data_IF_416284613808
#
_entry.id   IF_416284613808
#
_cell.length_a   1.000
_cell.length_b   1.000
_cell.length_c   1.000
_cell.angle_alpha   90.00
_cell.angle_beta   90.00
_cell.angle_gamma   90.00
#
_symmetry.space_group_name_H-M   'P 1'
#
loop_
_entity.id
_entity.type
_entity.pdbx_description
1 polymer ?
#
# COMPACT_ATOMS: atom_id res chain seq x y z
N UNK A 1 1.55 21.80 2.67
CA UNK A 1 0.97 21.57 2.21
C UNK A 1 0.49 19.91 1.98
N UNK A 2 0.00 19.02 2.74
CA UNK A 2 -0.09 17.84 2.51
C UNK A 2 -0.62 16.82 1.14
N UNK A 3 0.18 16.45 0.47
CA UNK A 3 -0.22 15.79 -0.81
C UNK A 3 -1.32 14.76 -0.86
N UNK A 4 -2.34 14.92 -1.09
CA UNK A 4 -2.88 13.67 -1.03
C UNK A 4 -3.75 13.77 -2.60
N UNK A 5 -3.56 11.99 -2.93
CA UNK A 5 -3.84 11.88 -3.94
C UNK A 5 -5.32 10.95 -4.40
N UNK A 6 -6.23 11.18 -5.04
CA UNK A 6 -7.77 10.41 -4.92
C UNK A 6 -7.46 9.57 -5.98
N UNK A 7 -8.03 8.19 -6.06
CA UNK A 7 -8.26 7.44 -7.54
C UNK A 7 -9.46 7.08 -7.45
N UNK A 8 -10.98 7.17 -8.04
CA UNK A 8 -12.07 6.32 -8.12
C UNK A 8 -12.07 6.12 -9.52
N UNK A 9 -12.22 4.28 -9.42
CA UNK A 9 -12.33 4.02 -11.00
C UNK A 9 -12.95 2.31 -10.89
N UNK A 10 -14.79 2.41 -11.81
CA UNK A 10 -15.44 1.27 -11.58
C UNK A 10 -15.03 -0.06 -11.79
N UNK A 11 -13.72 0.09 -12.88
CA UNK A 11 -12.78 -1.16 -13.29
C UNK A 11 -11.12 -0.86 -13.10
N UNK A 12 -10.88 -1.45 -12.73
CA UNK A 12 -9.11 -0.93 -12.61
C UNK A 12 -8.23 -0.59 -11.41
N UNK A 13 -7.28 -0.10 -11.46
CA UNK A 13 -6.99 0.97 -10.25
C UNK A 13 -5.75 1.53 -10.53
N UNK A 14 -5.19 1.74 -9.00
CA UNK A 14 -3.72 2.24 -9.05
C UNK A 14 -2.79 1.28 -9.44
N UNK A 15 -1.71 1.78 -10.43
CA UNK A 15 -0.49 1.08 -10.62
C UNK A 15 0.47 2.00 -10.99
N UNK A 16 1.50 1.96 -9.78
CA UNK A 16 2.65 2.68 -9.50
C UNK A 16 4.03 2.45 -9.15
N UNK A 17 4.96 2.13 -10.45
CA UNK A 17 6.28 1.49 -10.02
C UNK A 17 7.13 2.54 -10.13
N UNK A 18 8.51 2.43 -9.65
CA UNK A 18 9.00 2.93 -9.66
C UNK A 18 9.16 4.61 -9.12
N UNK A 19 8.27 4.67 -7.71
CA UNK A 19 8.13 5.98 -6.94
C UNK A 19 9.05 6.67 -6.46
N UNK A 20 10.14 7.94 -6.80
CA UNK A 20 10.48 8.58 -6.88
C UNK A 20 10.25 9.48 -5.51
N UNK A 21 9.08 9.55 -5.38
CA UNK A 21 8.93 10.71 -4.38
C UNK A 21 7.05 9.38 -3.85
N UNK A 22 7.02 9.39 -2.58
CA UNK A 22 5.65 9.10 -2.11
C UNK A 22 4.82 10.02 -1.71
N UNK A 23 3.65 9.98 -2.24
CA UNK A 23 2.40 11.19 -1.70
C UNK A 23 2.12 10.74 -0.29
N UNK A 24 1.67 11.45 0.75
CA UNK A 24 2.04 11.35 2.13
C UNK A 24 0.20 10.67 2.66
N UNK A 25 -0.51 10.90 1.73
CA UNK A 25 -1.91 10.51 1.35
C UNK A 25 -2.04 9.85 0.17
N UNK A 26 -2.21 8.33 0.10
CA UNK A 26 -3.22 7.73 -1.03
C UNK A 26 -4.48 7.05 -1.11
N UNK A 27 -5.43 7.03 -1.90
CA UNK A 27 -6.55 6.92 -1.19
C UNK A 27 -7.01 6.22 -2.71
N UNK A 28 -7.38 4.59 -2.64
CA UNK A 28 -7.72 4.49 -3.81
C UNK A 28 -9.12 3.41 -3.88
N UNK A 29 -10.34 3.75 -4.84
CA UNK A 29 -11.54 3.34 -4.29
C UNK A 29 -11.84 2.91 -5.66
N UNK A 30 -11.93 1.33 -5.54
CA UNK A 30 -12.49 0.83 -6.85
C UNK A 30 -13.73 -0.24 -6.77
N UNK A 31 -14.15 -0.49 -7.70
CA UNK A 31 -14.95 -1.50 -8.20
C UNK A 31 -14.74 -2.63 -8.36
N UNK A 32 -13.88 -3.25 -9.11
CA UNK A 32 -13.22 -4.23 -9.53
C UNK A 32 -11.84 -4.09 -9.55
N UNK A 33 -10.81 -4.21 -9.40
CA UNK A 33 -9.02 -4.34 -9.18
C UNK A 33 -8.93 -3.78 -8.45
N UNK A 34 -7.13 -3.00 -8.08
CA UNK A 34 -6.72 -3.19 -7.03
C UNK A 34 -5.41 -1.79 -7.10
N UNK A 35 -4.74 -1.97 -5.95
CA UNK A 35 -3.40 -0.70 -6.07
C UNK A 35 -2.44 -1.78 -5.91
N UNK A 36 -1.53 -1.54 -6.79
CA UNK A 36 -0.64 -2.19 -7.39
C UNK A 36 0.71 -0.87 -7.49
N UNK A 37 1.38 -0.90 -6.10
CA UNK A 37 2.69 -0.01 -5.84
C UNK A 37 4.27 -0.59 -5.49
N UNK A 38 5.30 -0.54 -6.65
CA UNK A 38 6.38 -0.01 -6.09
C UNK A 38 6.95 1.13 -4.99
N UNK A 39 7.71 0.62 -4.23
CA UNK A 39 8.38 2.21 -3.16
C UNK A 39 9.71 1.51 -3.42
N UNK A 40 10.14 0.72 -3.90
CA UNK A 40 11.08 -0.18 -3.14
C UNK A 40 12.41 0.77 -3.45
N UNK A 41 12.16 1.86 -4.83
CA UNK A 41 13.51 2.62 -4.75
C UNK A 41 12.89 4.42 -4.38
N UNK A 42 12.03 4.02 -3.68
CA UNK A 42 11.38 5.49 -2.91
C UNK A 42 11.95 5.51 -1.50
N UNK A 43 12.49 7.55 -1.43
CA UNK A 43 12.72 7.22 -0.21
C UNK A 43 11.36 7.68 0.68
N UNK A 44 11.26 7.39 1.67
CA UNK A 44 10.32 7.39 2.91
C UNK A 44 10.19 8.79 3.29
N UNK A 45 8.68 9.42 2.79
CA UNK A 45 8.39 10.77 2.97
C UNK A 45 8.37 9.97 4.72
N UNK A 46 9.10 11.36 5.56
CA UNK A 46 9.13 10.97 7.08
C UNK A 46 7.87 9.93 7.79
N UNK A 47 8.10 9.02 8.18
CA UNK A 47 7.27 8.02 9.36
C UNK A 47 5.69 8.82 8.60
N UNK A 48 5.08 9.29 7.34
CA UNK A 48 3.43 9.34 6.96
C UNK A 48 3.00 8.67 6.07
N UNK A 49 3.55 7.88 5.18
CA UNK A 49 2.97 6.88 4.10
C UNK A 49 1.68 6.69 4.59
N UNK A 50 0.79 6.69 4.02
CA UNK A 50 -0.80 6.05 4.39
C UNK A 50 -1.44 5.82 3.07
N UNK A 51 -1.40 4.71 2.70
CA UNK A 51 -2.42 3.75 1.64
C UNK A 51 -3.77 3.39 2.17
N UNK A 52 -4.56 4.32 1.62
CA UNK A 52 -6.25 3.83 2.12
C UNK A 52 -6.85 3.33 0.48
N UNK A 53 -7.48 1.83 1.06
CA UNK A 53 -8.09 1.19 -0.52
C UNK A 53 -9.37 0.75 -0.10
N UNK A 54 -10.23 0.75 -0.54
CA UNK A 54 -11.50 0.22 -0.52
C UNK A 54 -12.00 -0.20 -2.29
N UNK A 55 -12.20 -1.92 -2.08
CA UNK A 55 -13.07 -2.08 -3.39
C UNK A 55 -14.11 -3.49 -2.66
N UNK A 56 -14.73 -3.42 -3.77
CA UNK A 56 -15.45 -4.85 -3.99
C UNK A 56 -14.80 -6.41 -4.21
N UNK A 57 -14.08 -6.10 -5.58
CA UNK A 57 -12.99 -6.96 -5.89
C UNK A 57 -11.75 -6.72 -6.16
N UNK A 58 -10.58 -7.49 -5.97
CA UNK A 58 -8.93 -7.01 -6.19
C UNK A 58 -8.43 -6.82 -4.47
N UNK A 59 -7.37 -6.78 -4.76
CA UNK A 59 -6.75 -6.11 -3.46
C UNK A 59 -5.46 -5.38 -3.61
N UNK A 60 -4.57 -5.60 -2.70
CA UNK A 60 -3.13 -4.43 -2.52
C UNK A 60 -1.82 -5.45 -3.13
N UNK A 61 -1.53 -4.68 -3.86
CA UNK A 61 0.28 -5.22 -4.01
C UNK A 61 1.00 -4.12 -3.46
N UNK A 62 1.77 -3.94 -2.55
CA UNK A 62 2.64 -3.00 -1.85
C UNK A 62 4.37 -3.94 -1.90
N UNK A 63 5.19 -3.43 -2.93
CA UNK A 63 6.31 -3.93 -2.67
C UNK A 63 7.14 -2.37 -1.89
N UNK A 64 8.09 -2.61 -1.03
CA UNK A 64 9.18 -1.74 0.15
C UNK A 64 10.09 -2.35 0.14
N UNK A 65 11.24 -1.34 0.21
CA UNK A 65 12.57 -1.42 0.45
C UNK A 65 12.90 -2.45 2.24
N UNK A 66 13.75 -3.10 2.21
CA UNK A 66 14.12 -3.57 3.49
C UNK A 66 14.32 -2.59 4.33
N UNK A 67 14.30 -2.48 5.63
CA UNK A 67 14.14 -1.44 7.13
C UNK A 67 13.09 -0.65 7.11
N UNK A 68 12.11 -1.09 6.59
CA UNK A 68 10.63 -0.14 6.57
C UNK A 68 9.79 -1.61 7.55
N UNK A 69 8.84 -0.93 8.37
CA UNK A 69 7.84 -1.69 9.05
C UNK A 69 6.60 -1.28 8.32
N UNK A 70 5.70 -2.23 8.05
CA UNK A 70 4.36 -2.28 7.16
C UNK A 70 3.15 -2.49 8.04
N UNK A 71 2.78 -1.31 8.48
CA UNK A 71 1.19 -2.06 9.27
C UNK A 71 -0.02 -1.90 8.76
N UNK A 72 -0.42 -3.03 8.01
CA UNK A 72 -1.68 -3.49 7.65
C UNK A 72 -3.01 -3.67 8.31
N UNK A 73 -4.14 -2.85 8.37
CA UNK A 73 -5.29 -2.49 8.76
C UNK A 73 -6.50 -2.70 7.84
N UNK A 74 -8.02 -2.89 8.82
CA UNK A 74 -8.41 -3.05 7.44
C UNK A 74 -9.62 -4.41 7.79
N UNK A 75 -10.90 -4.29 6.58
CA UNK A 75 -11.09 -5.68 6.63
C UNK A 75 -10.82 -6.18 5.22
N UNK A 76 -10.33 -7.80 5.02
CA UNK A 76 -9.82 -8.31 3.82
C UNK A 76 -10.41 -9.54 4.44
N UNK A 77 -11.38 -10.66 4.23
CA UNK A 77 -11.65 -11.88 4.25
C UNK A 77 -10.50 -13.09 3.44
N UNK A 78 -10.04 -12.97 2.54
CA UNK A 78 -9.13 -13.42 1.84
C UNK A 78 -7.72 -13.75 3.17
N UNK A 79 -7.29 -12.78 3.69
CA UNK A 79 -6.50 -12.46 4.89
C UNK A 79 -5.29 -11.63 4.21
N UNK A 80 -4.27 -10.90 4.88
CA UNK A 80 -2.90 -10.80 5.01
C UNK A 80 -1.65 -11.34 4.32
N UNK A 81 -1.03 -11.01 3.37
CA UNK A 81 0.23 -11.88 3.19
C UNK A 81 1.55 -10.76 3.34
N UNK A 82 2.36 -10.98 3.86
CA UNK A 82 3.10 -9.64 5.06
C UNK A 82 4.58 -10.91 4.68
N UNK A 83 5.74 -10.52 3.96
CA UNK A 83 6.78 -11.19 3.15
C UNK A 83 7.55 -10.69 4.63
N UNK A 84 8.29 -12.00 5.47
CA UNK A 84 9.29 -11.31 7.15
C UNK A 84 10.57 -10.77 6.38
N UNK A 85 10.72 -9.65 6.74
CA UNK A 85 12.53 -8.98 6.98
C UNK A 85 12.54 -7.97 8.09
N UNK A 86 13.66 -7.94 7.86
CA UNK A 86 14.20 -6.85 9.13
C UNK A 86 13.52 -5.81 9.29
N UNK A 87 12.93 -5.68 10.87
CA UNK A 87 12.22 -4.54 10.76
C UNK A 87 13.04 -3.52 11.59
N UNK A 88 13.80 -2.35 11.74
CA UNK A 88 14.74 -1.91 12.05
C UNK A 88 14.34 -0.83 13.08
N UNK A 89 14.52 -0.94 14.26
CA UNK A 89 14.08 -0.22 15.99
C UNK A 89 14.15 1.22 15.67
N UNK A 90 13.05 2.29 14.69
CA UNK A 90 13.09 2.98 14.17
C UNK A 90 13.02 3.70 12.64
N UNK A 91 12.35 2.23 12.08
CA UNK A 91 12.11 1.99 10.88
C UNK A 91 10.80 2.98 10.41
N UNK A 92 10.76 3.65 9.36
CA UNK A 92 9.47 4.33 9.14
C UNK A 92 8.32 3.46 8.89
N UNK A 93 7.60 4.36 9.33
CA UNK A 93 6.14 3.26 9.24
C UNK A 93 5.12 3.42 8.22
N UNK A 94 4.93 3.01 6.83
CA UNK A 94 3.94 2.68 6.36
C UNK A 94 2.65 1.95 6.37
N UNK A 95 1.54 2.73 6.83
CA UNK A 95 -0.08 2.49 6.78
C UNK A 95 -0.56 1.87 5.87
N UNK A 96 -0.79 0.65 5.85
CA UNK A 96 -1.59 0.36 4.54
C UNK A 96 -3.75 -0.26 5.04
N UNK A 97 -4.34 0.56 4.95
CA UNK A 97 -5.93 0.28 5.16
C UNK A 97 -6.56 -0.30 3.94
N UNK A 98 -6.47 -1.50 3.99
CA UNK A 98 -7.73 -1.94 2.62
C UNK A 98 -8.69 -2.15 3.46
N UNK A 99 -9.66 -1.93 2.28
CA UNK A 99 -11.24 -2.28 2.63
C UNK A 99 -11.69 -3.52 1.51
N UNK A 100 -11.53 -4.87 1.65
CA UNK A 100 -11.43 -5.17 0.15
C UNK A 100 -12.79 -6.88 0.38
N UNK A 101 -14.05 -6.97 -0.08
CA UNK A 101 -14.85 -8.07 0.02
C UNK A 101 -14.20 -9.28 -0.81
N UNK A 102 -13.61 -9.05 -1.90
CA UNK A 102 -13.08 -10.52 -2.55
C UNK A 102 -11.65 -9.80 -3.10
N UNK A 103 -10.73 -10.45 -2.64
CA UNK A 103 -9.29 -10.42 -2.76
C UNK A 103 -8.65 -10.15 -1.56
N UNK A 104 -7.21 -9.95 -1.35
CA UNK A 104 -6.33 -9.82 0.02
C UNK A 104 -5.23 -8.68 -0.32
N UNK A 105 -4.64 -8.64 0.31
CA UNK A 105 -2.80 -7.81 0.63
C UNK A 105 -1.71 -8.42 0.50
N UNK A 106 -1.22 -8.07 -0.82
CA UNK A 106 0.10 -8.87 -0.34
C UNK A 106 1.45 -7.59 -0.24
N UNK A 107 2.53 -7.72 0.69
CA UNK A 107 3.21 -7.00 1.26
C UNK A 107 4.58 -7.96 0.36
N UNK A 108 5.54 -7.32 -0.25
CA UNK A 108 6.54 -8.17 -0.94
C UNK A 108 7.78 -6.61 -0.56
N UNK A 109 9.06 -7.59 0.32
CA UNK A 109 10.12 -6.68 1.14
C UNK A 109 11.28 -7.45 -0.08
N UNK A 110 11.75 -6.27 -0.29
CA UNK A 110 13.04 -6.10 -1.50
C UNK A 110 14.38 -6.64 -0.64
N UNK A 111 15.01 -7.55 -0.34
CA UNK A 111 16.24 -7.98 0.47
C UNK A 111 17.35 -6.85 -0.05
#
# INVERSE_FOLDING_TARGET
>A
MTDTTWKISLLGGLKRRGLKRIPEHTIVITGVGGADLDLTGATPPGDRFTLTKVSLAGGVKLAVPAGVRVEVKGFHPFGRHVERGTEDSGAPVFKVRAYTLFGGVRIRRTV
#
